data_IF_284032355874
#
_entry.id   IF_284032355874
#
_cell.length_a   1.000
_cell.length_b   1.000
_cell.length_c   1.000
_cell.angle_alpha   90.00
_cell.angle_beta   90.00
_cell.angle_gamma   90.00
#
_symmetry.space_group_name_H-M   'P 1'
#
loop_
_entity.id
_entity.type
_entity.pdbx_description
1 polymer ?
#
# COMPACT_ATOMS: atom_id res chain seq x y z
N UNK A 1 10.37 -19.36 15.98
CA UNK A 1 8.41 -19.31 15.53
C UNK A 1 8.06 -20.78 15.09
N UNK A 2 7.60 -21.32 15.76
CA UNK A 2 6.53 -22.71 15.50
C UNK A 2 5.49 -22.52 14.71
N UNK A 3 5.30 -21.58 14.11
CA UNK A 3 4.08 -22.11 13.08
C UNK A 3 4.17 -20.23 12.10
N UNK A 4 3.41 -20.25 10.86
CA UNK A 4 3.55 -19.28 10.01
C UNK A 4 2.91 -17.56 10.57
N UNK A 5 3.31 -17.02 10.80
CA UNK A 5 2.68 -15.57 11.38
C UNK A 5 1.88 -14.85 10.07
N UNK A 6 0.56 -14.35 10.27
CA UNK A 6 -0.26 -13.21 9.54
C UNK A 6 -0.21 -12.02 9.61
N UNK A 7 0.06 -11.41 8.48
CA UNK A 7 0.22 -9.91 8.52
C UNK A 7 -0.83 -9.08 7.39
N UNK A 8 -0.32 -8.07 6.58
CA UNK A 8 -1.42 -7.86 5.39
C UNK A 8 -0.28 -6.47 5.01
N UNK A 9 -0.65 -5.89 3.95
CA UNK A 9 0.05 -4.92 2.89
C UNK A 9 -0.44 -3.56 3.56
N UNK A 10 -1.42 -2.98 4.59
CA UNK A 10 -1.64 -1.98 5.01
C UNK A 10 -2.91 -1.54 5.01
N UNK A 11 -3.17 -0.56 3.87
CA UNK A 11 -4.64 0.07 3.78
C UNK A 11 -5.52 -0.91 3.90
N UNK A 12 -6.57 -0.69 4.79
CA UNK A 12 -8.13 -0.96 5.54
C UNK A 12 -8.99 -0.59 4.73
N UNK A 13 -10.56 -0.58 4.31
CA UNK A 13 -11.37 -0.19 4.13
C UNK A 13 -12.36 0.82 5.13
N UNK A 14 -11.80 2.10 5.46
CA UNK A 14 -12.55 3.34 5.95
C UNK A 14 -13.81 2.72 6.75
N UNK A 15 -13.99 2.88 8.09
CA UNK A 15 -15.45 2.77 8.52
C UNK A 15 -16.23 3.63 8.07
N UNK A 16 -17.28 3.45 7.78
CA UNK A 16 -18.88 4.60 7.29
C UNK A 16 -19.05 6.10 7.80
N UNK A 17 -18.88 5.66 9.18
CA UNK A 17 -18.75 7.33 10.08
C UNK A 17 -17.27 7.82 9.44
N UNK A 18 -16.36 7.57 8.97
CA UNK A 18 -15.38 8.24 8.79
C UNK A 18 -15.33 8.54 7.70
N UNK A 19 -15.64 7.51 6.30
CA UNK A 19 -16.15 8.26 4.91
C UNK A 19 -17.17 9.08 5.06
N UNK A 20 -18.46 9.50 5.45
CA UNK A 20 -19.43 10.64 5.87
C UNK A 20 -18.76 11.89 6.76
N UNK A 21 -17.76 11.62 7.25
CA UNK A 21 -16.66 13.15 7.57
C UNK A 21 -16.30 13.46 6.72
N UNK A 22 -15.54 12.21 6.10
CA UNK A 22 -14.35 12.64 5.07
C UNK A 22 -15.27 13.33 3.87
N UNK A 23 -16.41 12.70 2.93
CA UNK A 23 -17.12 13.57 2.42
C UNK A 23 -17.80 15.02 2.43
N UNK A 24 -18.10 14.85 4.03
CA UNK A 24 -18.52 16.36 4.53
C UNK A 24 -17.52 17.38 4.72
N UNK A 25 -16.23 17.01 4.48
CA UNK A 25 -14.79 17.54 4.08
C UNK A 25 -14.89 18.33 2.97
N UNK A 26 -15.38 16.96 2.18
CA UNK A 26 -15.07 17.58 0.59
C UNK A 26 -15.65 18.40 0.32
N UNK A 27 -17.57 18.37 0.61
CA UNK A 27 -18.39 19.61 0.41
C UNK A 27 -17.99 21.18 1.05
N UNK A 28 -16.80 21.23 1.90
CA UNK A 28 -16.88 22.34 2.66
C UNK A 28 -17.64 22.28 4.05
N UNK A 29 -18.45 21.21 4.71
CA UNK A 29 -19.46 21.19 5.61
C UNK A 29 -18.27 21.27 6.67
N UNK A 30 -17.63 20.25 6.38
CA UNK A 30 -16.81 20.03 8.05
C UNK A 30 -14.67 20.23 7.35
N UNK A 31 -13.83 20.29 8.98
CA UNK A 31 -12.32 20.30 7.91
C UNK A 31 -11.97 19.50 9.30
N UNK A 32 -10.83 18.99 8.60
CA UNK A 32 -9.99 17.88 9.37
C UNK A 32 -9.04 18.65 10.17
N UNK A 33 -8.80 20.04 10.29
CA UNK A 33 -8.29 20.74 11.78
C UNK A 33 -9.44 20.73 12.92
N UNK A 34 -10.76 19.86 12.59
CA UNK A 34 -11.67 20.13 14.04
C UNK A 34 -11.59 18.93 14.47
N UNK A 35 -12.17 19.09 16.05
CA UNK A 35 -12.09 17.99 17.24
C UNK A 35 -12.80 17.17 16.42
N UNK A 36 -13.53 17.32 15.86
CA UNK A 36 -14.57 16.11 15.41
C UNK A 36 -14.11 15.57 14.69
N UNK A 37 -13.35 15.62 13.63
CA UNK A 37 -12.27 14.56 13.00
C UNK A 37 -11.35 14.21 13.45
N UNK A 38 -10.66 14.93 14.71
CA UNK A 38 -10.09 14.20 15.39
C UNK A 38 -10.62 12.53 16.02
N UNK A 39 -11.67 13.09 16.59
CA UNK A 39 -12.45 11.76 17.75
C UNK A 39 -13.07 10.90 16.01
N UNK A 40 -13.02 11.22 15.34
CA UNK A 40 -13.80 10.17 14.06
C UNK A 40 -12.70 9.28 13.31
N UNK A 41 -11.48 10.32 13.53
CA UNK A 41 -10.12 9.42 13.08
C UNK A 41 -9.85 8.48 14.31
N UNK A 42 -9.55 8.39 15.61
CA UNK A 42 -8.95 8.13 16.33
C UNK A 42 -9.96 6.89 16.70
N UNK A 43 -11.61 6.98 16.10
CA UNK A 43 -12.11 5.90 16.68
C UNK A 43 -12.36 4.89 15.19
N UNK A 44 -11.84 5.28 13.94
CA UNK A 44 -11.86 4.23 13.42
C UNK A 44 -10.07 3.59 13.17
N UNK A 45 -9.35 3.95 13.27
CA UNK A 45 -8.36 3.90 14.10
C UNK A 45 -8.08 2.58 15.21
N UNK A 46 -9.05 3.04 16.38
CA UNK A 46 -9.62 1.74 17.02
C UNK A 46 -10.51 0.88 16.84
N UNK A 47 -11.26 1.06 15.60
CA UNK A 47 -12.00 -0.15 15.04
C UNK A 47 -11.20 -0.62 14.05
N UNK A 48 -9.92 -0.75 13.62
CA UNK A 48 -8.94 -1.10 12.74
C UNK A 48 -8.33 -2.08 13.25
N UNK A 49 -7.78 -1.58 14.93
CA UNK A 49 -7.18 -2.85 15.82
C UNK A 49 -8.13 -3.44 16.53
N UNK A 50 -8.82 -3.01 16.58
CA UNK A 50 -10.17 -4.35 17.48
C UNK A 50 -10.40 -5.48 16.51
N UNK A 51 -10.81 -5.09 15.12
CA UNK A 51 -11.22 -6.20 13.67
C UNK A 51 -9.84 -6.98 13.54
N UNK A 52 -8.51 -6.45 13.45
CA UNK A 52 -7.58 -7.16 13.25
C UNK A 52 -7.64 -8.27 14.06
N UNK A 53 -7.06 -7.89 15.55
CA UNK A 53 -7.19 -8.91 16.75
C UNK A 53 -8.43 -9.78 16.59
N UNK A 54 -9.28 -9.30 16.18
CA UNK A 54 -10.07 -10.60 16.37
C UNK A 54 -10.21 -11.50 15.38
N UNK A 55 -9.87 -10.97 14.12
CA UNK A 55 -9.59 -12.08 13.18
C UNK A 55 -8.62 -12.60 13.50
N UNK A 56 -7.56 -12.49 14.55
CA UNK A 56 -6.26 -13.39 14.74
C UNK A 56 -5.23 -12.84 13.55
N UNK A 57 -5.39 -11.87 13.04
CA UNK A 57 -4.03 -10.80 12.68
C UNK A 57 -2.77 -10.81 13.59
N UNK A 58 -1.65 -11.32 13.23
CA UNK A 58 -0.73 -11.30 13.86
C UNK A 58 -0.15 -10.00 14.09
N UNK A 59 0.61 -9.20 13.17
CA UNK A 59 1.19 -8.33 12.81
C UNK A 59 -0.05 -7.43 12.30
N UNK A 60 -0.10 -6.10 13.12
CA UNK A 60 -1.57 -5.56 12.98
C UNK A 60 -0.94 -3.99 12.68
N UNK A 61 -1.46 -2.92 12.26
CA UNK A 61 -1.46 -1.45 11.33
C UNK A 61 -2.83 -0.60 11.77
N UNK A 62 -2.37 0.60 11.76
CA UNK A 62 -3.76 1.30 12.60
C UNK A 62 -4.63 1.44 10.90
N UNK A 63 -4.62 0.89 9.72
CA UNK A 63 -5.34 0.34 8.40
C UNK A 63 -5.52 2.09 7.80
N UNK A 64 -3.98 2.63 8.01
CA UNK A 64 -4.12 4.16 7.12
C UNK A 64 -5.35 5.15 7.44
N UNK A 65 -6.47 4.77 8.38
CA UNK A 65 -7.24 5.97 8.51
C UNK A 65 -6.87 6.85 8.48
N UNK A 66 -5.85 7.42 9.05
CA UNK A 66 -5.52 9.21 8.53
C UNK A 66 -5.21 9.22 7.06
N UNK A 67 -4.43 8.60 6.75
CA UNK A 67 -3.79 9.04 4.81
C UNK A 67 -5.45 9.52 4.06
N UNK A 68 -5.09 10.27 3.21
CA UNK A 68 -6.11 10.70 1.93
C UNK A 68 -5.75 9.95 0.82
N UNK A 69 -5.00 9.48 0.93
CA UNK A 69 -4.41 8.16 -0.27
C UNK A 69 -3.47 7.69 0.11
N UNK A 70 -2.79 6.72 -0.17
CA UNK A 70 -1.34 5.72 -0.22
C UNK A 70 -0.36 6.74 -0.53
N UNK A 71 -0.17 7.55 -1.08
CA UNK A 71 0.30 8.39 -1.98
C UNK A 71 0.22 10.07 -1.46
N UNK A 72 -0.57 10.67 -1.82
CA UNK A 72 -1.39 11.88 -1.50
C UNK A 72 -0.86 12.50 -0.47
N UNK A 73 -0.75 11.89 0.84
CA UNK A 73 -0.82 12.40 2.30
C UNK A 73 0.59 12.71 2.49
N UNK A 74 1.69 12.01 1.66
CA UNK A 74 2.89 12.56 1.93
C UNK A 74 3.31 14.12 1.22
N UNK A 75 2.25 13.98 0.26
CA UNK A 75 2.43 15.64 -0.36
C UNK A 75 1.91 17.18 0.35
N UNK A 76 0.60 16.26 1.28
CA UNK A 76 -0.28 17.59 2.37
C UNK A 76 0.74 17.65 3.21
N UNK A 77 1.77 16.49 3.81
CA UNK A 77 2.74 16.44 4.94
C UNK A 77 4.26 17.06 4.44
N UNK A 78 4.45 17.59 3.14
CA UNK A 78 5.91 18.20 2.73
C UNK A 78 5.61 19.57 1.92
N UNK A 79 6.40 20.59 2.84
CA UNK A 79 6.15 22.44 2.28
C UNK A 79 7.40 21.58 1.09
N UNK A 80 7.58 23.18 0.39
CA UNK A 80 7.91 23.47 -0.86
C UNK A 80 7.20 22.56 -2.29
N UNK A 81 6.03 22.33 -1.79
CA UNK A 81 5.07 21.64 -2.98
C UNK A 81 3.63 22.70 -3.10
N UNK A 82 3.19 22.96 -3.92
CA UNK A 82 2.15 23.49 -4.57
C UNK A 82 0.76 22.59 -5.47
N UNK A 83 0.39 22.63 -4.72
CA UNK A 83 -1.38 21.73 -5.58
C UNK A 83 -2.24 22.96 -6.50
N UNK A 84 -1.80 22.18 -7.70
CA UNK A 84 -2.76 23.08 -8.86
C UNK A 84 -3.66 22.61 -9.33
N UNK A 85 -4.74 23.06 -9.88
CA UNK A 85 -6.06 22.41 -10.23
C UNK A 85 -5.97 21.60 -11.35
N UNK A 86 -6.14 20.82 -11.37
CA UNK A 86 -5.51 19.53 -12.57
C UNK A 86 -6.54 20.07 -14.08
N UNK A 87 -6.03 20.28 -14.76
CA UNK A 87 -6.81 20.74 -16.31
C UNK A 87 -6.98 19.33 -16.78
N UNK A 88 -8.61 18.69 -17.65
CA UNK A 88 -8.12 17.60 -18.01
C UNK A 88 -9.13 16.88 -17.20
N UNK A 89 -9.69 15.40 -18.01
CA UNK A 89 -10.22 14.72 -16.88
C UNK A 89 -9.46 13.28 -16.65
N UNK A 90 -9.73 12.77 -15.68
CA UNK A 90 -8.86 11.59 -15.13
C UNK A 90 -8.31 10.58 -15.49
N UNK A 91 -8.41 10.47 -16.66
CA UNK A 91 -7.83 9.43 -17.59
C UNK A 91 -6.63 10.30 -18.16
N UNK A 92 -6.62 11.49 -18.42
CA UNK A 92 -5.59 12.34 -19.28
C UNK A 92 -4.55 12.19 -17.92
N UNK A 93 -4.64 11.92 -17.25
CA UNK A 93 -2.99 11.89 -15.49
C UNK A 93 -2.88 10.78 -15.52
N UNK A 94 -3.29 9.33 -16.05
CA UNK A 94 -3.00 7.92 -15.53
C UNK A 94 -1.45 7.77 -16.80
N UNK A 95 -0.97 7.27 -16.56
CA UNK A 95 0.47 6.47 -17.25
C UNK A 95 0.05 6.01 -18.31
N UNK A 96 0.33 6.25 -19.51
CA UNK A 96 0.48 5.83 -21.16
C UNK A 96 1.28 4.20 -20.58
N UNK A 97 0.40 3.13 -20.56
CA UNK A 97 1.04 1.98 -20.68
C UNK A 97 0.28 0.76 -21.83
N UNK A 98 1.86 -0.19 -21.52
CA UNK A 98 1.69 -1.25 -23.50
C UNK A 98 0.05 -1.89 -22.58
N UNK A 99 -0.40 -2.34 -21.84
CA UNK A 99 -1.79 -2.78 -21.67
C UNK A 99 -2.68 -1.33 -22.21
N UNK A 100 -2.81 -0.40 -21.85
CA UNK A 100 -3.56 0.20 -22.06
C UNK A 100 -3.93 0.75 -23.58
N UNK A 101 -2.66 0.93 -23.84
CA UNK A 101 -2.54 0.67 -25.68
C UNK A 101 -2.95 -0.33 -26.47
N UNK A 102 -3.02 -1.80 -25.97
CA UNK A 102 -3.23 -3.11 -26.70
C UNK A 102 -5.24 -3.56 -26.12
N UNK A 103 -4.97 -2.83 -24.77
CA UNK A 103 -6.52 -2.97 -24.22
C UNK A 103 -7.72 -1.77 -24.07
N UNK A 104 -7.60 -0.87 -25.14
CA UNK A 104 -7.85 0.20 -25.03
C UNK A 104 -9.77 0.35 -24.65
N UNK A 105 -10.36 -0.92 -25.23
CA UNK A 105 -11.99 -1.16 -25.09
C UNK A 105 -11.90 -0.98 -23.62
N UNK A 106 -11.58 -1.85 -22.99
CA UNK A 106 -11.56 -2.48 -21.66
C UNK A 106 -11.12 -1.61 -20.35
N UNK A 107 -9.80 -0.54 -20.43
CA UNK A 107 -9.43 0.22 -19.96
C UNK A 107 -10.36 1.54 -20.01
N UNK A 108 -11.73 2.09 -21.11
CA UNK A 108 -12.50 2.80 -21.29
C UNK A 108 -13.72 2.90 -20.06
N UNK A 109 -13.87 1.47 -20.52
CA UNK A 109 -15.31 0.82 -19.27
C UNK A 109 -14.79 0.99 -17.87
N UNK A 110 -13.40 0.27 -17.86
CA UNK A 110 -12.39 -0.05 -16.41
C UNK A 110 -12.90 1.31 -15.61
N UNK A 111 -12.04 2.69 -16.18
CA UNK A 111 -11.87 3.68 -16.19
C UNK A 111 -13.18 4.28 -15.13
N UNK A 112 -14.31 4.26 -16.13
CA UNK A 112 -15.58 4.70 -15.72
C UNK A 112 -16.26 3.96 -15.04
N UNK A 113 -16.21 2.99 -14.83
CA UNK A 113 -16.63 1.82 -13.53
C UNK A 113 -15.45 2.41 -12.18
N UNK A 114 -14.71 2.49 -11.96
CA UNK A 114 -13.77 3.18 -11.34
C UNK A 114 -14.16 4.03 -10.54
N UNK A 115 -14.60 5.47 -11.27
CA UNK A 115 -15.46 6.35 -11.51
C UNK A 115 -16.44 6.79 -10.46
N UNK A 116 -17.00 5.50 -11.29
CA UNK A 116 -18.73 6.16 -10.80
C UNK A 116 -18.72 5.06 -9.59
N UNK A 117 -17.85 4.02 -9.21
CA UNK A 117 -17.72 3.85 -8.21
C UNK A 117 -16.93 4.51 -6.73
N UNK A 118 -16.24 4.99 -7.05
CA UNK A 118 -15.81 6.24 -6.34
C UNK A 118 -17.08 7.20 -6.06
N UNK A 119 -17.72 8.02 -7.00
CA UNK A 119 -18.13 8.54 -6.60
C UNK A 119 -19.80 7.82 -5.96
N UNK A 120 -20.18 6.63 -6.34
CA UNK A 120 -21.33 6.24 -5.26
C UNK A 120 -21.02 6.05 -3.71
N UNK A 121 -19.55 5.65 -3.68
CA UNK A 121 -19.24 5.39 -2.12
C UNK A 121 -19.20 6.49 -1.48
N UNK A 122 -18.77 8.12 -2.21
CA UNK A 122 -18.67 9.46 -1.59
C UNK A 122 -20.69 9.69 -1.54
N UNK A 123 -21.38 9.56 -2.32
CA UNK A 123 -22.54 9.91 -2.49
C UNK A 123 -23.76 8.82 -1.37
N UNK A 124 -23.20 8.26 -0.92
CA UNK A 124 -23.70 7.00 0.48
C UNK A 124 -23.17 7.30 1.17
N UNK A 125 -21.93 7.72 1.63
CA UNK A 125 -21.51 8.38 2.44
C UNK A 125 -21.87 9.78 3.14
N UNK A 126 -22.36 10.73 2.11
CA UNK A 126 -23.05 11.82 2.26
C UNK A 126 -24.51 11.95 3.05
N UNK A 127 -25.11 10.43 2.87
CA UNK A 127 -26.34 10.42 2.70
C UNK A 127 -27.71 11.20 2.21
N UNK A 128 -29.06 10.98 2.09
CA UNK A 128 -29.90 11.03 1.26
C UNK A 128 -29.90 12.46 1.24
N UNK A 129 -29.58 13.26 1.52
CA UNK A 129 -29.48 15.12 1.50
C UNK A 129 -28.73 15.64 0.80
N UNK A 130 -27.70 14.78 0.58
CA UNK A 130 -26.75 15.17 -0.69
C UNK A 130 -26.68 15.16 -1.82
N UNK A 131 -27.50 14.23 -2.20
CA UNK A 131 -27.89 13.18 -3.60
C UNK A 131 -29.09 14.52 -4.98
N UNK A 132 -28.58 15.81 -4.62
CA UNK A 132 -28.75 16.49 -5.77
C UNK A 132 -28.49 16.70 -7.48
N UNK A 133 -29.73 16.84 -7.99
CA UNK A 133 -28.99 16.76 -9.46
C UNK A 133 -27.27 17.50 -9.91
N UNK A 134 -26.98 18.15 -9.29
CA UNK A 134 -25.70 19.22 -9.42
C UNK A 134 -24.38 18.43 -8.79
N UNK A 135 -24.22 17.14 -8.24
CA UNK A 135 -23.59 16.53 -7.90
C UNK A 135 -22.64 15.32 -9.07
N UNK A 136 -23.65 15.43 -10.24
CA UNK A 136 -23.09 14.63 -10.92
C UNK A 136 -22.92 14.67 -12.46
N UNK A 137 -22.08 16.35 -12.56
CA UNK A 137 -21.76 17.31 -13.36
C UNK A 137 -20.56 17.58 -13.20
N UNK A 138 -20.02 17.46 -11.80
CA UNK A 138 -18.49 18.11 -12.04
C UNK A 138 -17.86 16.75 -11.47
N UNK A 139 -16.93 16.66 -12.38
CA UNK A 139 -15.91 15.26 -12.01
C UNK A 139 -15.26 15.82 -10.90
N UNK A 140 -14.92 14.45 -10.47
CA UNK A 140 -13.76 15.28 -8.56
C UNK A 140 -13.48 16.73 -8.71
N UNK A 141 -14.55 17.30 -8.33
CA UNK A 141 -14.53 18.86 -7.69
C UNK A 141 -12.84 18.92 -6.62
N UNK A 142 -11.96 19.55 -7.06
CA UNK A 142 -10.54 19.39 -6.75
C UNK A 142 -9.44 18.50 -7.05
N UNK A 143 -9.73 17.61 -8.06
CA UNK A 143 -8.63 16.71 -8.36
C UNK A 143 -7.03 17.70 -8.62
N UNK A 144 -6.08 18.03 -8.27
CA UNK A 144 -5.28 19.00 -7.86
C UNK A 144 -3.96 17.90 -8.72
N UNK A 145 -3.34 18.45 -9.72
CA UNK A 145 -1.31 17.90 -9.75
C UNK A 145 -0.47 18.72 -8.59
N UNK A 146 0.09 18.20 -7.99
CA UNK A 146 1.60 18.23 -7.29
C UNK A 146 2.34 18.39 -7.51
N UNK A 147 3.43 19.42 -7.50
CA UNK A 147 4.67 20.27 -8.31
C UNK A 147 5.65 20.84 -7.01
N UNK A 148 6.65 20.45 -7.42
CA UNK A 148 7.63 20.75 -6.31
C UNK A 148 8.56 22.22 -6.90
N UNK A 149 7.94 23.08 -6.29
CA UNK A 149 8.86 24.91 -6.97
C UNK A 149 10.00 25.08 -6.07
N UNK A 150 9.89 24.09 -4.51
CA UNK A 150 10.73 25.16 -3.71
C UNK A 150 11.69 23.88 -3.22
N UNK A 151 12.26 23.92 -1.61
CA UNK A 151 13.07 22.99 -1.32
C UNK A 151 12.24 22.42 -0.34
N UNK A 152 12.30 20.80 -0.23
CA UNK A 152 11.02 20.32 0.64
C UNK A 152 11.50 19.90 1.75
N UNK A 153 10.85 19.97 2.50
CA UNK A 153 10.80 19.94 4.14
C UNK A 153 9.27 19.15 4.71
N UNK A 154 9.53 17.99 5.44
CA UNK A 154 8.63 16.79 6.22
C UNK A 154 7.96 17.71 7.44
N UNK A 155 6.89 18.02 7.69
CA UNK A 155 5.59 18.06 8.45
C UNK A 155 5.36 17.11 9.48
N UNK A 156 6.10 17.19 10.58
CA UNK A 156 5.52 15.50 11.31
C UNK A 156 4.26 15.83 12.28
N UNK A 157 3.49 16.87 12.06
CA UNK A 157 2.17 17.09 12.91
C UNK A 157 1.35 15.88 12.62
N UNK A 158 1.46 15.72 10.95
CA UNK A 158 0.62 14.17 11.19
C UNK A 158 0.73 12.82 11.21
N UNK A 159 2.27 12.25 11.16
CA UNK A 159 2.68 11.33 12.07
C UNK A 159 2.48 11.39 13.16
N UNK A 160 3.04 12.06 13.74
CA UNK A 160 3.01 12.33 15.69
C UNK A 160 1.65 11.92 15.75
N UNK A 161 0.75 12.51 15.45
CA UNK A 161 -1.54 12.06 15.62
C UNK A 161 -1.45 10.88 15.62
N UNK A 162 -0.63 10.46 14.08
CA UNK A 162 -1.38 8.81 13.47
C UNK A 162 -0.60 7.76 14.56
N UNK A 163 0.38 8.16 15.32
CA UNK A 163 0.66 7.47 16.16
C UNK A 163 0.39 7.53 17.33
N UNK A 164 -0.08 8.68 17.70
CA UNK A 164 -0.68 8.63 19.37
C UNK A 164 -2.06 7.61 18.91
N UNK A 165 -2.88 7.82 18.14
CA UNK A 165 -3.63 7.58 18.10
C UNK A 165 -4.02 6.08 18.08
N UNK A 166 -2.84 5.65 17.24
CA UNK A 166 -2.37 4.39 16.80
C UNK A 166 -1.93 3.66 18.39
N UNK A 167 -1.15 4.12 18.94
CA UNK A 167 -0.87 3.41 20.54
C UNK A 167 -2.23 3.40 21.54
N UNK A 168 -3.23 4.74 21.35
CA UNK A 168 -4.38 4.68 22.61
C UNK A 168 -4.95 3.16 21.74
N UNK A 169 -5.23 3.50 20.43
CA UNK A 169 -6.07 1.71 20.10
C UNK A 169 -5.37 0.49 20.55
N UNK A 170 -4.16 0.69 20.86
CA UNK A 170 -3.67 -0.66 21.08
C UNK A 170 -3.63 -0.35 22.92
N UNK A 171 -3.98 0.05 23.78
CA UNK A 171 -4.44 -0.20 24.64
C UNK A 171 -5.11 -1.64 25.10
N UNK A 172 -5.66 -1.79 25.81
CA UNK A 172 -6.49 -3.21 26.44
C UNK A 172 -6.35 -4.40 24.97
N UNK A 173 -5.83 -3.95 23.72
CA UNK A 173 -5.84 -4.80 22.79
C UNK A 173 -4.88 -6.39 22.68
N UNK A 174 -4.44 -6.19 24.27
CA UNK A 174 -3.25 -7.62 23.56
C UNK A 174 -2.40 -7.28 23.40
N UNK A 175 -2.31 -5.90 22.06
CA UNK A 175 -0.26 -5.88 21.54
C UNK A 175 0.02 -4.80 21.92
N UNK A 176 1.38 -5.34 21.91
CA UNK A 176 2.49 -4.64 21.78
C UNK A 176 2.49 -3.77 20.33
N UNK A 177 3.12 -2.35 20.68
CA UNK A 177 3.54 -1.69 19.33
C UNK A 177 4.70 -2.02 18.77
N UNK A 178 5.60 -2.57 19.07
CA UNK A 178 6.89 -3.43 18.83
C UNK A 178 6.21 -4.75 18.16
N UNK A 179 5.14 -5.32 17.86
CA UNK A 179 4.08 -6.47 17.36
C UNK A 179 3.68 -5.63 16.10
N UNK A 180 3.56 -4.15 15.80
CA UNK A 180 2.62 -3.76 15.14
C UNK A 180 3.64 -3.15 13.77
N UNK A 181 2.95 -2.46 12.66
CA UNK A 181 3.66 -1.79 11.15
C UNK A 181 2.89 -0.64 10.97
N UNK A 182 3.89 0.68 10.50
CA UNK A 182 3.27 1.42 9.82
C UNK A 182 3.54 1.91 8.23
N UNK A 183 2.43 1.70 7.21
CA UNK A 183 2.97 1.70 5.76
C UNK A 183 3.59 3.55 6.13
N UNK A 184 4.58 3.71 4.95
CA UNK A 184 5.09 4.81 4.14
C UNK A 184 5.58 4.49 3.05
N UNK A 185 4.95 5.62 1.96
CA UNK A 185 5.45 4.97 0.68
C UNK A 185 7.05 5.24 0.37
N UNK A 186 7.41 5.06 -0.59
CA UNK A 186 9.09 4.75 -1.47
C UNK A 186 9.18 6.25 -2.32
N UNK A 187 11.03 6.46 -2.09
CA UNK A 187 10.58 7.48 -2.77
C UNK A 187 10.65 6.97 -4.52
N UNK A 188 10.47 6.21 -4.80
CA UNK A 188 10.05 5.81 -6.25
C UNK A 188 8.62 6.05 -6.47
N UNK A 189 7.86 5.64 -5.46
CA UNK A 189 6.37 6.03 -5.45
C UNK A 189 6.00 7.45 -5.69
N UNK A 190 6.52 8.82 -5.56
CA UNK A 190 6.32 10.18 -5.38
C UNK A 190 6.51 10.20 -7.16
N UNK A 191 5.84 9.37 -7.75
CA UNK A 191 5.46 9.23 -9.12
C UNK A 191 5.13 10.51 -10.24
N UNK A 192 3.42 10.98 -8.87
CA UNK A 192 2.48 12.34 -9.25
C UNK A 192 3.10 13.41 -9.27
N UNK A 193 4.63 13.75 -8.50
CA UNK A 193 4.90 15.09 -7.98
C UNK A 193 5.36 15.57 -9.26
N UNK A 194 5.10 16.61 -9.77
CA UNK A 194 5.90 17.05 -10.95
C UNK A 194 7.04 17.58 -10.26
N UNK A 195 8.56 18.15 -11.23
CA UNK A 195 9.56 18.89 -10.48
C UNK A 195 9.93 20.21 -10.86
N UNK A 196 9.62 21.54 -10.36
CA UNK A 196 9.92 22.69 -11.37
C UNK A 196 11.44 23.22 -10.15
N UNK A 197 12.03 22.68 -9.57
CA UNK A 197 12.94 23.17 -8.26
C UNK A 197 14.38 22.73 -8.68
N UNK A 198 14.47 21.14 -8.95
CA UNK A 198 15.44 20.84 -8.30
C UNK A 198 16.30 20.20 -9.89
N UNK A 199 17.62 20.84 -10.31
CA UNK A 199 18.08 20.19 -11.33
C UNK A 199 17.99 19.38 -12.25
N UNK A 200 18.14 17.96 -11.45
CA UNK A 200 18.53 16.26 -12.22
C UNK A 200 17.49 16.03 -11.21
N UNK A 201 16.54 14.40 -12.37
CA UNK A 201 15.82 13.59 -11.52
C UNK A 201 16.62 13.29 -9.85
N UNK A 202 18.14 12.86 -10.08
CA UNK A 202 18.83 12.61 -8.80
C UNK A 202 18.34 13.43 -7.64
N UNK A 203 18.71 14.73 -7.80
CA UNK A 203 18.64 16.01 -6.80
C UNK A 203 17.37 15.32 -6.28
N UNK A 204 16.42 15.60 -7.32
CA UNK A 204 14.90 15.77 -6.92
C UNK A 204 14.72 14.13 -6.14
N UNK A 205 14.82 13.46 -6.10
CA UNK A 205 14.58 11.97 -5.68
C UNK A 205 15.85 11.75 -4.58
N UNK A 206 16.90 11.98 -4.08
CA UNK A 206 17.18 12.45 -3.15
C UNK A 206 16.88 13.53 -1.89
N UNK A 207 16.32 14.56 -2.01
CA UNK A 207 15.65 15.44 -1.68
C UNK A 207 14.35 14.56 -1.06
N UNK A 208 14.03 14.19 -2.01
CA UNK A 208 12.49 13.12 -1.38
C UNK A 208 12.82 12.29 -0.58
N UNK A 209 13.91 11.65 -0.39
CA UNK A 209 14.61 10.35 0.02
C UNK A 209 14.08 11.26 1.62
N UNK A 210 15.16 12.39 1.80
CA UNK A 210 15.53 12.75 2.47
C UNK A 210 14.13 13.30 3.92
N UNK A 211 13.43 13.59 2.99
CA UNK A 211 11.42 14.26 3.44
C UNK A 211 11.24 12.86 4.15
N UNK A 212 10.94 11.86 3.29
CA UNK A 212 10.69 10.52 3.56
C UNK A 212 11.85 9.78 4.60
N UNK A 213 12.42 10.09 5.22
CA UNK A 213 13.59 9.44 6.57
C UNK A 213 13.11 10.30 7.48
N UNK A 214 12.99 11.36 7.23
CA UNK A 214 11.97 11.95 8.63
C UNK A 214 10.75 11.17 9.27
N UNK A 215 9.65 10.71 8.31
CA UNK A 215 8.69 9.81 8.57
C UNK A 215 8.76 8.49 9.19
N UNK A 216 10.31 8.39 8.33
CA UNK A 216 10.60 6.67 8.52
C UNK A 216 11.40 6.39 9.83
N UNK A 217 11.89 7.78 10.58
CA UNK A 217 12.74 7.48 11.65
C UNK A 217 11.51 7.89 12.94
N UNK A 218 10.37 8.74 12.41
CA UNK A 218 8.70 8.56 13.36
C UNK A 218 8.61 7.75 13.48
N UNK A 219 8.28 6.39 12.52
CA UNK A 219 8.23 5.03 12.81
C UNK A 219 8.61 4.32 13.55
N UNK A 220 9.94 4.25 13.27
CA UNK A 220 10.91 3.49 13.68
C UNK A 220 11.18 3.96 15.19
N UNK A 221 11.18 5.26 15.70
CA UNK A 221 11.26 5.65 17.31
C UNK A 221 10.03 5.69 18.29
N UNK A 222 8.73 5.34 17.17
CA UNK A 222 7.26 4.72 18.45
C UNK A 222 7.76 3.35 18.36
N UNK A 223 8.40 2.47 18.00
CA UNK A 223 8.52 0.96 18.52
C UNK A 223 7.94 0.16 17.19
N UNK A 224 7.45 0.71 16.72
CA UNK A 224 6.82 -0.32 15.46
C UNK A 224 7.80 -0.36 14.20
N UNK A 225 7.36 -1.15 13.46
CA UNK A 225 8.04 -1.69 12.16
C UNK A 225 7.71 -0.57 11.24
N UNK A 226 8.86 -0.25 10.39
CA UNK A 226 8.42 0.41 9.22
C UNK A 226 8.08 -0.49 7.68
N UNK A 227 7.19 -0.11 7.32
CA UNK A 227 6.79 -0.81 5.81
C UNK A 227 6.91 0.24 5.14
N UNK A 228 7.83 0.11 4.00
CA UNK A 228 7.93 0.61 3.02
C UNK A 228 7.08 0.13 1.50
N UNK A 229 6.24 1.09 1.34
CA UNK A 229 5.45 0.97 0.19
C UNK A 229 5.85 1.31 -1.20
N UNK A 230 6.34 0.44 -2.17
CA UNK A 230 6.98 0.91 -3.36
C UNK A 230 5.86 0.10 -4.20
N UNK A 231 4.45 0.89 -4.82
CA UNK A 231 4.03 0.29 -5.98
C UNK A 231 4.29 1.12 -7.07
N UNK A 232 5.34 1.88 -7.39
CA UNK A 232 5.71 2.10 -9.06
C UNK A 232 7.01 1.53 -9.06
N UNK A 233 7.98 0.98 -8.52
CA UNK A 233 9.18 0.13 -9.16
C UNK A 233 9.06 -0.09 -9.87
N UNK A 234 7.93 -1.69 -9.83
CA UNK A 234 7.62 -2.59 -10.79
C UNK A 234 6.57 -1.98 -11.59
N UNK A 235 5.52 -1.27 -11.59
CA UNK A 235 4.69 -0.85 -12.69
C UNK A 235 5.32 0.24 -13.69
N UNK A 236 6.47 1.17 -13.57
CA UNK A 236 6.94 2.21 -13.96
C UNK A 236 7.74 1.34 -15.47
N UNK A 237 8.16 0.16 -15.38
CA UNK A 237 8.36 -0.95 -16.36
C UNK A 237 7.78 -0.59 -17.89
N UNK A 238 6.06 -1.12 -17.28
CA UNK A 238 5.56 -0.96 -18.53
C UNK A 238 5.00 0.45 -19.14
N UNK A 239 5.15 1.50 -18.30
CA UNK A 239 5.13 2.54 -18.65
C UNK A 239 6.44 3.38 -19.31
N UNK A 240 7.33 2.98 -18.82
CA UNK A 240 8.54 3.54 -19.61
C UNK A 240 8.82 2.77 -20.60
N UNK A 241 8.55 1.15 -21.30
CA UNK A 241 8.56 0.64 -22.23
C UNK A 241 7.67 1.06 -22.94
N UNK A 242 6.20 1.39 -22.74
CA UNK A 242 5.45 2.06 -23.41
C UNK A 242 5.39 3.41 -24.50
N UNK A 243 6.72 4.09 -24.08
CA UNK A 243 7.22 5.52 -24.61
C UNK A 243 8.37 5.17 -25.21
N UNK A 244 8.79 4.06 -25.50
CA UNK A 244 9.37 3.42 -26.69
C UNK A 244 11.03 3.74 -25.87
N UNK A 245 11.02 3.78 -24.55
CA UNK A 245 12.20 3.48 -23.23
C UNK A 245 13.19 2.17 -23.50
N UNK A 246 14.21 1.80 -23.17
CA UNK A 246 14.72 0.42 -23.43
C UNK A 246 14.80 -0.09 -21.70
N UNK A 247 14.81 -1.81 -22.14
CA UNK A 247 14.73 -1.96 -20.61
C UNK A 247 16.22 -1.81 -19.39
N UNK A 248 17.41 -1.43 -20.38
CA UNK A 248 18.44 -0.48 -19.65
C UNK A 248 17.82 0.45 -19.14
N UNK A 249 17.30 1.34 -19.74
CA UNK A 249 16.87 2.98 -18.71
C UNK A 249 15.69 2.52 -18.45
N UNK A 250 14.82 1.55 -18.01
CA UNK A 250 14.47 1.15 -16.84
C UNK A 250 14.96 0.58 -15.46
N UNK A 251 16.13 0.12 -16.07
CA UNK A 251 16.95 -0.28 -14.65
C UNK A 251 17.77 0.27 -14.30
N UNK A 252 18.07 1.81 -15.25
CA UNK A 252 18.73 2.75 -14.68
C UNK A 252 17.95 3.60 -13.78
N UNK A 253 16.97 3.97 -14.04
CA UNK A 253 16.06 4.53 -13.18
C UNK A 253 15.39 3.96 -11.72
N UNK A 254 15.08 2.72 -11.80
CA UNK A 254 14.54 1.83 -11.25
C UNK A 254 16.00 1.48 -9.83
N UNK A 255 17.46 1.62 -10.30
CA UNK A 255 18.68 1.44 -9.44
C UNK A 255 18.83 3.28 -8.66
N UNK A 256 18.87 4.07 -9.80
CA UNK A 256 18.82 4.94 -8.95
C UNK A 256 17.62 5.37 -7.53
N UNK A 257 16.01 5.13 -8.18
CA UNK A 257 15.24 4.84 -6.82
C UNK A 257 15.56 4.11 -5.74
N UNK A 258 15.92 2.77 -5.78
CA UNK A 258 16.34 1.77 -4.65
C UNK A 258 18.02 2.76 -4.30
N UNK A 259 18.69 2.95 -4.87
CA UNK A 259 19.62 3.54 -4.28
C UNK A 259 19.05 5.13 -3.03
N UNK A 260 18.45 5.84 -3.14
CA UNK A 260 17.71 6.78 -2.96
C UNK A 260 16.72 6.26 -1.65
N UNK A 261 15.83 5.08 -1.87
CA UNK A 261 15.05 4.53 -1.05
C UNK A 261 16.55 4.05 0.37
N UNK A 262 17.40 3.36 0.03
CA UNK A 262 18.91 3.23 0.89
C UNK A 262 18.97 4.43 1.57
N UNK A 263 18.87 5.26 0.78
CA UNK A 263 19.41 6.64 1.36
C UNK A 263 18.56 6.98 2.68
N UNK A 264 17.35 6.93 2.64
CA UNK A 264 16.18 7.03 3.36
C UNK A 264 16.32 6.66 4.34
N UNK A 265 16.37 5.00 4.24
CA UNK A 265 16.74 4.20 5.12
C UNK A 265 17.96 4.15 5.91
N UNK A 266 18.81 5.13 6.06
CA UNK A 266 20.52 5.30 6.76
C UNK A 266 20.07 5.36 7.83
N UNK A 267 20.99 4.66 8.48
CA UNK A 267 20.70 4.64 10.36
C UNK A 267 19.59 3.89 11.06
N UNK A 268 18.45 3.16 10.13
CA UNK A 268 17.48 2.71 11.01
C UNK A 268 18.15 1.27 10.80
N UNK A 269 17.16 0.69 11.92
CA UNK A 269 17.73 -0.90 11.75
C UNK A 269 16.75 -1.54 11.16
N UNK A 270 17.30 -2.74 10.49
CA UNK A 270 16.78 -3.46 8.89
C UNK A 270 16.25 -4.39 9.40
N UNK A 271 16.42 -4.76 10.14
CA UNK A 271 15.27 -5.86 11.38
C UNK A 271 14.00 -5.42 11.58
N UNK A 272 13.81 -4.49 11.59
CA UNK A 272 12.22 -3.23 11.30
C UNK A 272 11.88 -2.94 10.54
N UNK A 273 12.36 -3.02 9.33
CA UNK A 273 12.20 -2.68 7.70
C UNK A 273 11.46 -3.76 7.29
N UNK A 274 10.24 -3.87 6.79
CA UNK A 274 9.70 -4.30 5.48
C UNK A 274 9.61 -3.45 4.33
N UNK A 275 9.79 -4.24 3.34
CA UNK A 275 9.85 -3.55 2.06
C UNK A 275 8.37 -4.35 0.96
N UNK A 276 7.44 -3.53 0.85
CA UNK A 276 6.52 -4.25 -0.08
C UNK A 276 6.35 -3.73 -1.52
N UNK A 277 6.47 -4.33 -2.27
CA UNK A 277 6.30 -3.90 -3.91
C UNK A 277 4.95 -4.88 -4.73
N UNK A 278 4.12 -3.65 -4.96
CA UNK A 278 3.29 -4.30 -6.04
C UNK A 278 3.12 -3.93 -7.65
N UNK A 279 2.73 -4.82 -8.59
CA UNK A 279 2.63 -4.47 -9.62
C UNK A 279 1.27 -3.45 -9.83
N UNK A 280 1.03 -2.75 -9.04
CA UNK A 280 -0.26 -2.10 -9.06
C UNK A 280 -1.76 -2.15 -8.89
N UNK A 281 -2.83 -1.68 -8.33
CA UNK A 281 -3.72 -2.07 -7.28
C UNK A 281 -4.86 -1.63 -8.20
N UNK A 282 -5.14 -1.90 -9.58
CA UNK A 282 -6.23 -1.89 -10.55
C UNK A 282 -6.96 -2.54 -10.97
N UNK A 283 -8.22 -2.80 -11.43
CA UNK A 283 -8.63 -4.33 -12.03
C UNK A 283 -8.10 -3.89 -13.27
N UNK A 284 -7.35 -3.90 -13.96
CA UNK A 284 -6.51 -4.11 -15.16
C UNK A 284 -6.31 -5.46 -15.47
N UNK A 285 -5.97 -5.67 -17.29
CA UNK A 285 -5.59 -6.76 -17.77
C UNK A 285 -4.20 -7.33 -17.18
N UNK A 286 -3.57 -6.30 -16.58
CA UNK A 286 -1.86 -6.80 -16.15
C UNK A 286 -1.11 -7.85 -17.11
N UNK A 287 -1.16 -7.42 -18.31
CA UNK A 287 -1.05 -8.60 -19.19
C UNK A 287 0.69 -8.29 -19.57
N UNK A 288 1.20 -7.24 -19.34
CA UNK A 288 2.44 -6.18 -19.83
C UNK A 288 3.22 -6.16 -18.42
N UNK A 289 2.93 -6.47 -16.78
CA UNK A 289 3.51 -6.40 -15.54
C UNK A 289 5.24 -7.01 -15.86
N UNK A 290 6.31 -6.55 -15.71
CA UNK A 290 7.02 -7.09 -15.87
C UNK A 290 7.27 -8.57 -15.11
N UNK A 291 8.19 -9.52 -15.30
CA UNK A 291 8.32 -10.70 -15.06
C UNK A 291 9.25 -10.03 -13.75
N UNK A 292 8.98 -11.25 -12.15
CA UNK A 292 9.66 -10.35 -11.30
C UNK A 292 11.01 -10.80 -11.43
N UNK A 293 11.41 -12.02 -11.78
CA UNK A 293 12.52 -12.84 -12.79
C UNK A 293 14.06 -11.28 -12.79
N UNK A 294 13.46 -10.42 -13.49
CA UNK A 294 13.68 -9.08 -14.20
C UNK A 294 14.03 -8.17 -13.37
N UNK A 295 13.73 -8.09 -12.23
CA UNK A 295 13.70 -7.28 -11.23
C UNK A 295 14.04 -7.36 -9.83
N UNK A 296 13.84 -8.45 -9.61
CA UNK A 296 14.03 -9.39 -7.94
C UNK A 296 15.62 -8.91 -7.32
N UNK A 297 16.43 -8.76 -8.11
CA UNK A 297 17.96 -7.88 -7.52
C UNK A 297 18.22 -7.12 -7.34
N UNK A 298 17.16 -5.95 -7.68
CA UNK A 298 16.66 -4.39 -7.33
C UNK A 298 15.99 -5.05 -5.78
N UNK A 299 14.82 -5.36 -6.08
CA UNK A 299 14.01 -5.47 -4.76
C UNK A 299 14.84 -6.51 -3.51
N UNK A 300 15.62 -7.35 -3.95
CA UNK A 300 16.62 -7.77 -3.32
C UNK A 300 17.58 -6.80 -2.58
N UNK A 301 17.97 -5.77 -3.48
CA UNK A 301 19.10 -4.48 -2.90
C UNK A 301 18.65 -3.42 -2.06
N UNK A 302 16.92 -3.41 -1.87
CA UNK A 302 16.66 -2.90 -0.71
C UNK A 302 17.00 -3.46 0.98
N UNK A 303 17.57 -2.73 1.92
CA UNK A 303 17.92 -2.06 3.25
C UNK A 303 16.64 -2.98 3.95
N UNK A 304 15.90 -4.21 3.58
CA UNK A 304 15.21 -4.58 4.62
C UNK A 304 15.13 -5.59 4.66
N UNK A 305 14.16 -6.53 5.81
CA UNK A 305 14.58 -7.44 6.73
C UNK A 305 13.26 -8.45 5.91
N UNK A 306 11.95 -8.08 6.00
CA UNK A 306 10.78 -8.39 5.47
C UNK A 306 10.32 -8.08 3.87
N UNK A 307 10.43 -8.83 2.47
CA UNK A 307 9.88 -8.75 1.56
C UNK A 307 8.70 -8.95 1.30
N UNK A 308 7.78 -8.54 0.90
CA UNK A 308 5.95 -8.34 0.41
C UNK A 308 6.03 -8.11 -0.83
N UNK A 309 5.48 -8.94 -1.00
CA UNK A 309 5.30 -9.37 -2.81
C UNK A 309 4.33 -10.11 -3.15
N UNK A 310 3.35 -9.97 -4.38
CA UNK A 310 1.99 -10.36 -4.77
C UNK A 310 2.51 -11.97 -5.41
N UNK A 311 1.56 -13.01 -4.54
CA UNK A 311 1.35 -14.21 -5.05
C UNK A 311 0.67 -15.09 -5.43
N UNK A 312 -0.60 -13.92 -4.90
CA UNK A 312 -2.21 -14.57 -5.09
C UNK A 312 -2.49 -13.99 -6.81
N UNK A 313 -2.29 -13.05 -6.99
CA UNK A 313 -2.67 -12.73 -8.57
C UNK A 313 -2.53 -13.48 -9.22
N UNK A 314 -3.42 -13.96 -9.61
CA UNK A 314 -2.90 -14.77 -11.08
C UNK A 314 -1.94 -15.15 -12.42
N UNK A 315 -1.78 -13.79 -12.15
CA UNK A 315 -0.39 -12.92 -13.64
C UNK A 315 0.64 -13.30 -12.84
N UNK A 316 1.48 -13.39 -11.23
CA UNK A 316 2.29 -13.50 -10.42
C UNK A 316 2.27 -14.65 -9.89
N UNK A 317 1.10 -15.73 -9.33
CA UNK A 317 1.11 -16.61 -8.75
C UNK A 317 2.78 -17.60 -9.07
N UNK A 318 2.86 -17.80 -10.20
CA UNK A 318 3.61 -19.03 -11.05
C UNK A 318 5.05 -18.55 -10.74
N UNK A 319 5.14 -17.12 -10.23
CA UNK A 319 6.74 -16.59 -9.65
C UNK A 319 7.39 -17.13 -8.81
N UNK A 320 6.57 -17.92 -7.38
CA UNK A 320 7.04 -18.77 -6.66
C UNK A 320 8.08 -19.14 -6.98
N UNK A 321 8.32 -19.78 -8.13
CA UNK A 321 8.99 -20.37 -8.54
C UNK A 321 10.95 -19.75 -8.97
N UNK A 322 10.82 -18.37 -8.71
CA UNK A 322 12.19 -18.16 -8.97
C UNK A 322 13.29 -18.25 -7.85
N UNK A 323 12.27 -18.04 -6.24
CA UNK A 323 13.02 -18.79 -5.32
C UNK A 323 13.88 -19.83 -4.75
N UNK A 324 13.74 -20.76 -6.35
CA UNK A 324 14.65 -22.26 -6.55
C UNK A 324 15.74 -21.81 -7.48
N UNK A 325 15.56 -20.48 -7.94
CA UNK A 325 17.19 -20.15 -9.06
C UNK A 325 17.62 -19.08 -8.33
N UNK A 326 16.93 -18.57 -7.11
CA UNK A 326 17.50 -16.80 -6.90
C UNK A 326 17.28 -17.32 -5.32
N UNK A 327 18.42 -17.56 -4.48
CA UNK A 327 18.24 -17.72 -3.17
C UNK A 327 18.26 -16.29 -2.19
N UNK A 328 16.71 -16.46 -1.54
CA UNK A 328 16.41 -15.26 -0.49
C UNK A 328 17.78 -15.40 0.06
N UNK A 329 18.26 -14.01 0.85
CA UNK A 329 19.58 -13.69 1.39
C UNK A 329 19.18 -13.88 2.85
N UNK A 330 20.80 -14.50 3.61
CA UNK A 330 20.53 -15.18 4.88
C UNK A 330 20.00 -13.98 5.99
N UNK A 331 18.93 -14.25 6.45
CA UNK A 331 17.84 -13.37 7.51
C UNK A 331 16.99 -12.98 7.09
N UNK A 332 16.96 -12.62 5.74
CA UNK A 332 15.72 -12.07 5.12
C UNK A 332 14.13 -13.22 5.53
N UNK A 333 13.29 -12.45 4.93
CA UNK A 333 12.02 -13.38 5.56
C UNK A 333 11.01 -12.39 4.22
N UNK A 334 10.49 -13.60 3.67
CA UNK A 334 9.45 -13.48 2.39
C UNK A 334 7.59 -13.36 2.95
N UNK A 335 6.86 -11.98 2.68
CA UNK A 335 5.96 -12.16 2.96
C UNK A 335 5.14 -12.43 1.97
N UNK A 336 4.69 -13.53 1.39
CA UNK A 336 3.91 -13.51 -0.31
C UNK A 336 2.56 -13.28 0.30
N UNK A 337 2.03 -12.18 -0.61
CA UNK A 337 0.60 -12.27 -0.85
C UNK A 337 0.07 -13.48 -1.19
N UNK A 338 -0.39 -14.19 -0.21
CA UNK A 338 -1.06 -15.54 -0.33
C UNK A 338 -2.85 -15.15 -1.13
N UNK A 339 -3.31 -14.16 -0.46
CA UNK A 339 -4.42 -13.50 -1.06
C UNK A 339 -4.80 -11.82 -1.95
N UNK A 340 -5.56 -12.18 -2.87
CA UNK A 340 -5.45 -10.55 -3.59
C UNK A 340 -6.86 -9.97 -2.89
N UNK A 341 -6.12 -8.75 -3.23
CA UNK A 341 -7.20 -7.99 -3.02
C UNK A 341 -8.03 -7.27 -3.45
N UNK A 342 -8.36 -7.20 -4.58
CA UNK A 342 -8.80 -6.28 -5.63
C UNK A 342 -10.27 -7.61 -6.50
N UNK A 343 -10.14 -8.86 -6.07
CA UNK A 343 -11.56 -9.57 -6.89
C UNK A 343 -12.20 -9.93 -5.54
N UNK A 344 -13.61 -10.32 -5.67
CA UNK A 344 -14.81 -10.43 -4.81
C UNK A 344 -14.58 -12.14 -4.29
N UNK A 345 -13.72 -12.58 -4.80
CA UNK A 345 -13.66 -13.80 -4.25
C UNK A 345 -13.06 -14.62 -3.36
N UNK A 346 -13.34 -15.04 -2.29
CA UNK A 346 -12.34 -15.35 -0.67
C UNK A 346 -11.69 -17.14 -0.69
N UNK A 347 -10.25 -16.47 -1.07
CA UNK A 347 -9.97 -17.64 -1.06
C UNK A 347 -9.88 -18.46 -0.47
N UNK A 348 -9.78 -19.82 -0.53
CA UNK A 348 -10.32 -21.06 0.34
C UNK A 348 -8.42 -21.36 0.85
N UNK A 349 -8.99 -21.38 2.50
CA UNK A 349 -7.79 -21.65 3.37
C UNK A 349 -6.94 -22.70 2.64
N UNK A 350 -7.17 -24.19 2.41
CA UNK A 350 -6.61 -25.44 1.66
C UNK A 350 -5.68 -24.50 0.58
N UNK A 351 -6.16 -23.32 0.36
CA UNK A 351 -5.63 -22.86 -1.07
C UNK A 351 -4.35 -22.34 -0.56
N UNK A 352 -4.30 -21.17 0.16
CA UNK A 352 -3.90 -20.14 0.93
C UNK A 352 -2.31 -21.32 1.47
N UNK A 353 -2.67 -22.41 2.28
CA UNK A 353 -1.70 -23.25 3.04
C UNK A 353 -0.72 -23.85 2.32
N UNK A 354 -1.74 -24.59 0.65
CA UNK A 354 -0.60 -25.07 -0.37
C UNK A 354 -0.21 -23.63 -0.79
N UNK A 355 0.05 -22.60 -0.96
CA UNK A 355 0.91 -21.39 -1.43
C UNK A 355 2.05 -21.09 -0.50
N UNK A 356 1.83 -21.34 0.94
CA UNK A 356 2.28 -21.07 2.00
C UNK A 356 3.51 -22.27 2.47
N UNK A 357 2.95 -23.34 2.29
CA UNK A 357 3.85 -25.00 2.33
C UNK A 357 4.78 -24.77 1.24
N UNK A 358 3.98 -24.59 0.07
CA UNK A 358 5.09 -24.50 -1.17
C UNK A 358 6.50 -23.34 -1.04
N UNK A 359 6.08 -22.27 -0.63
CA UNK A 359 6.79 -21.65 -0.29
C UNK A 359 7.94 -21.77 1.02
N UNK A 360 7.48 -22.24 1.76
CA UNK A 360 8.43 -22.65 2.87
C UNK A 360 9.07 -23.89 2.85
N UNK A 361 8.93 -24.81 1.91
CA UNK A 361 9.86 -25.85 1.26
C UNK A 361 10.86 -25.72 0.41
N UNK A 362 10.39 -24.28 -0.08
CA UNK A 362 11.23 -23.39 -0.81
C UNK A 362 12.50 -22.53 -0.34
N UNK A 363 12.14 -21.65 0.66
CA UNK A 363 13.00 -21.14 1.48
C UNK A 363 13.51 -21.12 2.91
N UNK A 364 12.91 -22.10 3.16
CA UNK A 364 12.87 -22.13 4.70
C UNK A 364 11.19 -22.16 5.47
N UNK A 365 10.82 -22.72 6.13
CA UNK A 365 9.14 -22.29 6.89
C UNK A 365 9.58 -21.53 8.41
N UNK A 366 10.96 -21.00 8.67
CA UNK A 366 11.01 -19.94 9.36
C UNK A 366 11.15 -18.52 8.50
N UNK A 367 11.18 -18.43 7.45
CA UNK A 367 11.55 -17.66 6.68
C UNK A 367 10.49 -16.94 5.80
N UNK A 368 9.11 -17.86 6.36
CA UNK A 368 7.91 -17.30 5.42
C UNK A 368 6.59 -16.75 5.96
N UNK A 369 6.18 -15.44 6.07
CA UNK A 369 5.06 -15.15 6.66
C UNK A 369 3.97 -15.22 5.08
N UNK A 370 2.58 -15.36 5.96
CA UNK A 370 1.15 -14.85 4.83
C UNK A 370 0.88 -13.65 5.33
N UNK A 371 0.87 -12.87 3.60
CA UNK A 371 0.28 -11.71 3.71
C UNK A 371 -0.77 -11.48 2.46
N UNK A 372 -1.10 -10.34 2.27
CA UNK A 372 -1.94 -10.18 1.19
C UNK A 372 -0.92 -9.67 0.15
N UNK A 373 -1.53 -9.07 -1.23
CA UNK A 373 -1.23 -9.02 -2.54
C UNK A 373 -0.75 -7.47 -2.32
N UNK A 374 -1.92 -6.69 -1.77
CA UNK A 374 -1.53 -5.15 -1.56
C UNK A 374 -2.49 -5.31 -1.10
N UNK A 375 -2.98 -3.81 -0.08
CA UNK A 375 -3.54 -2.86 0.66
C UNK A 375 -5.57 -3.22 0.25
N UNK A 376 -6.02 -3.01 1.02
CA UNK A 376 -7.78 -3.02 0.35
C UNK A 376 -8.32 -2.25 0.03
N UNK A 377 -8.01 -0.89 0.54
CA UNK A 377 -8.18 0.78 -0.23
C UNK A 377 -6.71 1.44 -0.22
N UNK A 378 -7.06 1.98 -1.43
CA UNK A 378 -5.79 2.70 -2.11
C UNK A 378 -6.07 4.66 -1.28
N UNK A 379 -7.55 4.41 -1.17
CA UNK A 379 -7.81 6.03 -0.43
C UNK A 379 -9.11 5.99 0.16
N UNK A 380 -9.56 7.32 0.49
CA UNK A 380 -10.75 6.91 1.33
C UNK A 380 -12.11 6.49 0.63
N UNK A 381 -12.39 7.30 -0.54
CA UNK A 381 -13.45 6.46 -1.49
C UNK A 381 -12.46 5.75 -2.43
N UNK A 382 -11.84 4.69 -2.58
CA UNK A 382 -10.70 3.98 -3.09
C UNK A 382 -10.76 2.45 -2.49
N UNK A 383 -11.86 2.11 -2.83
CA UNK A 383 -11.44 0.11 -2.52
C UNK A 383 -12.09 -0.63 -3.59
N UNK A 384 -11.32 -1.78 -3.28
CA UNK A 384 -11.33 -2.99 -4.64
C UNK A 384 -12.58 -3.89 -4.14
N UNK A 385 -13.04 -4.06 -2.83
CA UNK A 385 -13.80 -5.21 -2.87
C UNK A 385 -14.71 -4.43 -1.50
N UNK A 386 -15.72 -4.72 -0.96
CA UNK A 386 -16.41 -4.91 0.06
C UNK A 386 -16.05 -4.84 1.51
N UNK A 387 -16.14 -4.35 2.69
CA UNK A 387 -15.42 -4.23 3.79
C UNK A 387 -15.64 -5.59 4.67
N UNK A 388 -16.96 -6.28 4.36
CA UNK A 388 -16.97 -7.68 4.47
C UNK A 388 -16.19 -8.80 4.04
N UNK A 389 -15.88 -8.16 2.69
CA UNK A 389 -15.31 -9.37 1.71
C UNK A 389 -13.13 -8.94 2.27
N UNK A 390 -13.22 -8.25 2.69
CA UNK A 390 -11.99 -7.75 3.54
C UNK A 390 -11.64 -8.17 4.52
N UNK A 391 -12.78 -8.01 5.25
CA UNK A 391 -12.54 -9.43 6.63
C UNK A 391 -12.37 -10.64 6.61
N UNK A 392 -12.90 -11.47 5.46
CA UNK A 392 -13.63 -12.63 5.17
C UNK A 392 -12.26 -12.71 4.15
N UNK A 393 -12.05 -12.30 3.14
CA UNK A 393 -10.51 -12.53 3.23
C UNK A 393 -9.19 -12.69 4.28
N UNK A 394 -9.28 -11.78 5.24
CA UNK A 394 -7.91 -11.97 6.24
C UNK A 394 -8.45 -12.89 7.59
N UNK A 395 -9.70 -13.95 7.22
CA UNK A 395 -9.99 -14.61 8.21
C UNK A 395 -9.60 -15.74 7.75
N UNK A 396 -9.64 -15.90 6.20
CA UNK A 396 -9.37 -17.02 5.63
C UNK A 396 -7.87 -16.97 5.44
N UNK A 397 -6.95 -16.33 5.52
CA UNK A 397 -5.88 -15.86 5.73
C UNK A 397 -5.05 -16.61 6.81
N UNK A 398 -5.84 -16.40 8.01
CA UNK A 398 -5.87 -16.61 9.10
C UNK A 398 -5.97 -18.47 8.73
N UNK A 399 -6.92 -18.71 8.96
CA UNK A 399 -6.72 -20.17 8.80
C UNK A 399 -6.27 -20.93 7.74
N UNK A 400 -5.54 -20.60 6.90
CA UNK A 400 -4.69 -21.13 5.87
C UNK A 400 -3.47 -21.21 6.20
N UNK A 401 -3.27 -20.25 6.99
CA UNK A 401 -1.61 -19.63 7.84
C UNK A 401 -1.50 -21.06 9.23
N UNK A 402 -2.64 -21.38 9.82
CA UNK A 402 -3.15 -22.43 11.05
C UNK A 402 -2.53 -23.78 10.28
N UNK A 403 -3.59 -24.13 9.20
CA UNK A 403 -3.41 -25.36 8.38
C UNK A 403 -1.64 -25.55 7.70
N UNK A 404 -1.40 -24.51 7.35
CA UNK A 404 -0.15 -24.76 6.67
C UNK A 404 1.11 -24.84 7.77
N UNK A 405 0.87 -23.97 9.14
CA UNK A 405 1.97 -24.59 10.61
C UNK A 405 1.61 -26.10 10.83
N UNK A 406 0.60 -26.51 10.85
CA UNK A 406 0.23 -27.83 11.33
C UNK A 406 0.86 -28.77 10.33
N UNK A 407 0.86 -28.47 8.91
CA UNK A 407 1.70 -29.28 8.02
C UNK A 407 3.22 -29.12 8.08
N UNK A 408 3.45 -27.97 8.78
CA UNK A 408 5.15 -28.06 8.54
C UNK A 408 5.89 -28.00 9.96
N UNK A 409 5.40 -27.98 10.85
CA UNK A 409 5.54 -28.24 12.42
C UNK A 409 4.79 -29.17 12.77
N UNK A 410 3.76 -29.64 12.44
CA UNK A 410 2.65 -30.68 13.25
C UNK A 410 1.86 -30.07 14.34
N UNK A 411 1.12 -31.03 15.24
CA UNK A 411 0.04 -30.37 15.28
C UNK A 411 0.23 -29.72 16.59
N UNK A 412 1.30 -29.51 17.18
CA UNK A 412 1.61 -28.81 18.43
C UNK A 412 1.84 -27.23 17.53
N UNK A 413 1.60 -27.06 16.70
CA UNK A 413 1.55 -25.78 15.83
C UNK A 413 0.35 -24.86 16.09
N UNK A 414 -0.87 -25.55 17.32
CA UNK A 414 -1.98 -24.77 17.36
C UNK A 414 -1.97 -23.51 18.88
N UNK A 415 -0.52 -23.51 19.62
CA UNK A 415 -0.89 -22.80 20.45
C UNK A 415 -0.37 -20.88 19.85
#
# INVERSE_FOLDING_TARGET
MERIPVTHAGSLIRPRELLAFLSAVDHGRASTDSVEYEAALAKAVAYAVRRQVETGVDIIDDGEMGKSTWITYLYERTSGLEARPLTGNFSSILPASRDRQNFPGAYRELDMLEHDATIRIRTEASGPEASGPEAREDGPSGAVSWVCTGPMTYDRTAIDRDLVNFKVALEGSGRDISETFMPVVAPASAYWLANEHYKTDEEFVYALADVLHEEYRAVIESGAFLQVDDAVLMHEADTMLSRGQSWEDYRAWARLRVEALNHALRGLPEERIRYHVCFGSWHGPHAYDPPLRDSVDLVLAVNAKYYLMEQANPRHEHEWRIWEDVPLPDGKVLVPGVVTHHTNVVEHPELIAQRLVRLANVVGRERVMGGTDCGFAQGAFMHRVHEEIQWAKLSSLVEGARIASRELWGAKADV
#
